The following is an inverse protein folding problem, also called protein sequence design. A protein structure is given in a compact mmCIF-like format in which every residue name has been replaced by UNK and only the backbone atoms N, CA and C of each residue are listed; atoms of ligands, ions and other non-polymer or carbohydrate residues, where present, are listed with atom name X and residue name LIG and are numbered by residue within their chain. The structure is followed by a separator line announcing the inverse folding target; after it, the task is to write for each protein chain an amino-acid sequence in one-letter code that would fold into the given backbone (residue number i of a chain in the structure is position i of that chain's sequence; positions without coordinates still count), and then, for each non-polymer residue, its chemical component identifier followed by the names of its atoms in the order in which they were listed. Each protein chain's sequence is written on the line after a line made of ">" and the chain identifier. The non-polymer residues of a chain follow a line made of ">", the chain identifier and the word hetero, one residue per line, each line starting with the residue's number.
data_IF_958770139328
#
_entry.id   IF_958770139328
#
_cell.length_a   1.000
_cell.length_b   1.000
_cell.length_c   1.000
_cell.angle_alpha   90.00
_cell.angle_beta   90.00
_cell.angle_gamma   90.00
#
_symmetry.space_group_name_H-M   'P 1'
#
loop_
_entity.id
_entity.type
_entity.pdbx_description
1 polymer ?
#
# COMPACT_ATOMS: atom_id res chain seq x y z
N UNK A 1 20.46 8.84 -36.07
CA UNK A 1 19.45 8.80 -37.40
C UNK A 1 19.16 10.17 -37.85
N UNK A 2 18.95 10.93 -39.16
CA UNK A 2 18.80 12.11 -39.63
C UNK A 2 17.23 11.98 -39.59
N UNK A 3 16.89 13.15 -38.51
CA UNK A 3 15.65 13.33 -38.85
C UNK A 3 14.79 13.91 -40.55
N UNK A 4 13.80 14.35 -40.84
CA UNK A 4 13.18 14.61 -41.67
C UNK A 4 13.34 16.63 -41.70
N UNK A 5 13.61 17.18 -42.81
CA UNK A 5 14.29 18.50 -42.50
C UNK A 5 12.87 19.10 -42.04
N UNK A 6 11.98 18.86 -41.95
CA UNK A 6 10.84 19.18 -41.78
C UNK A 6 10.39 19.55 -40.24
N UNK A 7 10.97 18.78 -39.53
CA UNK A 7 11.45 18.76 -38.14
C UNK A 7 12.68 19.33 -37.32
N UNK A 8 12.29 20.10 -36.55
CA UNK A 8 12.85 21.07 -35.56
C UNK A 8 13.55 20.29 -35.02
N UNK A 9 14.94 20.65 -34.75
CA UNK A 9 15.80 20.18 -33.73
C UNK A 9 16.61 20.96 -32.77
N UNK A 10 16.74 20.36 -31.86
CA UNK A 10 17.86 21.92 -31.10
C UNK A 10 18.67 20.45 -30.19
N UNK A 11 19.99 20.95 -30.01
CA UNK A 11 21.24 20.49 -29.48
C UNK A 11 21.05 20.97 -27.92
N UNK A 12 21.09 19.96 -27.31
CA UNK A 12 20.86 20.00 -25.41
C UNK A 12 23.10 19.20 -25.06
N UNK A 13 23.79 20.32 -24.39
CA UNK A 13 24.48 19.72 -23.99
C UNK A 13 25.08 19.89 -22.31
N UNK A 14 25.95 19.66 -21.61
CA UNK A 14 26.27 19.67 -20.09
C UNK A 14 27.68 19.06 -19.50
N UNK A 15 27.48 19.24 -18.42
CA UNK A 15 28.83 18.74 -18.06
C UNK A 15 28.43 17.95 -16.39
N UNK A 16 28.11 16.25 -16.33
CA UNK A 16 27.65 15.97 -14.98
C UNK A 16 28.99 15.83 -14.04
N UNK A 17 28.81 16.32 -12.99
CA UNK A 17 29.98 15.91 -11.83
C UNK A 17 29.29 15.01 -10.93
N UNK A 18 30.46 14.41 -10.49
CA UNK A 18 30.48 13.68 -8.43
C UNK A 18 30.14 14.86 -7.56
N UNK A 19 29.20 14.13 -6.49
CA UNK A 19 29.48 15.05 -5.33
C UNK A 19 30.89 15.58 -5.03
N UNK A 20 31.91 14.75 -5.31
CA UNK A 20 33.55 15.82 -5.11
C UNK A 20 33.71 16.43 -6.29
N UNK A 21 32.94 16.79 -7.21
CA UNK A 21 33.01 17.45 -8.42
C UNK A 21 33.84 17.39 -9.98
N UNK A 22 34.27 15.89 -9.43
CA UNK A 22 34.96 14.83 -10.31
C UNK A 22 33.72 14.68 -11.33
N UNK A 23 34.46 14.33 -13.01
CA UNK A 23 33.45 14.28 -13.91
C UNK A 23 33.03 12.70 -13.67
N UNK A 24 31.79 12.94 -13.55
CA UNK A 24 31.06 11.51 -13.60
C UNK A 24 31.27 10.51 -15.18
N UNK A 25 31.15 9.58 -14.84
CA UNK A 25 30.72 8.44 -16.03
C UNK A 25 29.83 7.99 -16.01
N UNK A 26 28.78 7.72 -17.46
CA UNK A 26 27.46 7.05 -17.22
C UNK A 26 27.15 8.19 -18.65
N UNK A 27 25.85 7.43 -18.55
CA UNK A 27 24.42 7.94 -19.76
C UNK A 27 23.74 9.00 -19.94
N UNK A 28 23.34 9.42 -20.52
CA UNK A 28 21.84 10.64 -20.15
C UNK A 28 20.90 9.86 -21.75
N UNK A 29 20.02 9.76 -20.98
CA UNK A 29 18.79 9.60 -21.99
C UNK A 29 17.73 10.19 -21.83
N UNK A 30 17.34 10.57 -23.45
CA UNK A 30 15.85 11.24 -23.37
C UNK A 30 15.41 10.62 -24.33
N UNK A 31 13.76 9.96 -23.46
CA UNK A 31 13.02 9.32 -24.29
C UNK A 31 11.39 10.15 -24.56
N UNK A 32 10.88 9.97 -25.64
CA UNK A 32 9.68 10.60 -26.10
C UNK A 32 9.08 8.95 -26.00
N UNK A 33 7.52 9.12 -25.51
CA UNK A 33 6.28 8.12 -25.52
C UNK A 33 5.40 8.12 -26.15
N UNK A 34 5.52 9.55 -27.21
CA UNK A 34 4.51 9.53 -28.61
C UNK A 34 4.87 9.25 -29.56
N UNK A 35 4.36 8.75 -30.98
CA UNK A 35 4.54 9.05 -32.19
C UNK A 35 4.50 10.22 -32.54
N UNK A 36 5.23 11.29 -33.64
CA UNK A 36 5.04 12.24 -33.79
C UNK A 36 4.35 12.32 -35.67
N UNK A 37 3.88 12.89 -35.87
CA UNK A 37 2.70 13.35 -37.34
C UNK A 37 3.37 13.81 -37.92
N UNK A 38 4.02 14.14 -39.24
CA UNK A 38 4.18 15.21 -39.71
C UNK A 38 2.96 15.47 -41.36
N UNK A 39 2.37 16.73 -41.39
CA UNK A 39 1.41 16.65 -42.30
C UNK A 39 2.30 16.61 -43.82
N UNK A 40 3.33 17.45 -44.17
CA UNK A 40 3.98 17.63 -45.06
C UNK A 40 4.11 16.27 -45.51
N UNK A 41 4.43 15.26 -44.71
CA UNK A 41 5.29 14.19 -45.32
C UNK A 41 4.61 12.64 -45.91
N UNK A 42 3.56 12.55 -44.91
CA UNK A 42 2.93 11.32 -44.30
C UNK A 42 3.61 10.52 -43.65
N UNK A 43 4.65 10.83 -43.01
CA UNK A 43 5.57 10.45 -41.85
C UNK A 43 5.09 10.50 -40.36
N UNK A 44 5.45 8.88 -40.30
CA UNK A 44 4.91 8.71 -38.75
C UNK A 44 6.53 8.79 -38.37
N UNK A 45 6.82 9.08 -37.34
CA UNK A 45 8.50 9.10 -36.42
C UNK A 45 7.84 8.38 -34.98
N UNK A 46 8.17 7.03 -34.79
CA UNK A 46 7.79 6.22 -33.64
C UNK A 46 7.93 6.77 -32.28
N UNK A 47 7.90 6.60 -31.47
CA UNK A 47 8.47 6.44 -29.76
C UNK A 47 9.63 6.13 -30.22
N UNK A 48 10.56 7.07 -29.43
CA UNK A 48 11.80 6.38 -29.43
C UNK A 48 13.07 7.23 -28.09
N UNK A 49 14.38 6.64 -28.21
CA UNK A 49 15.11 6.90 -27.29
C UNK A 49 16.49 7.54 -27.65
N UNK A 50 16.84 9.02 -27.20
CA UNK A 50 18.00 9.67 -27.59
C UNK A 50 19.27 8.99 -26.43
N UNK A 51 20.47 8.28 -26.72
CA UNK A 51 21.25 8.57 -25.97
C UNK A 51 22.74 9.10 -25.97
N UNK A 52 23.02 9.61 -24.78
CA UNK A 52 24.54 10.00 -24.97
C UNK A 52 25.24 9.74 -24.15
N UNK A 53 26.63 8.96 -24.20
CA UNK A 53 27.70 8.72 -23.39
C UNK A 53 28.59 9.88 -22.84
N UNK A 54 28.93 9.97 -21.69
CA UNK A 54 29.74 10.95 -21.35
C UNK A 54 30.72 10.76 -21.31
N UNK A 55 31.71 11.85 -21.82
CA UNK A 55 33.47 11.76 -22.19
C UNK A 55 34.00 11.89 -20.82
N UNK A 56 35.18 11.75 -20.90
CA UNK A 56 36.02 11.84 -20.00
C UNK A 56 36.38 13.19 -18.59
N UNK A 57 35.97 14.16 -19.71
CA UNK A 57 35.56 15.17 -19.13
C UNK A 57 33.91 15.81 -18.42
N UNK A 58 33.45 14.24 -18.74
CA UNK A 58 31.61 14.25 -17.69
C UNK A 58 30.60 15.11 -18.71
N UNK A 59 30.89 15.53 -19.84
CA UNK A 59 30.52 15.90 -20.73
C UNK A 59 29.69 15.18 -21.85
N UNK A 60 28.44 15.90 -22.92
CA UNK A 60 27.37 15.16 -23.55
C UNK A 60 27.21 16.14 -24.45
N UNK A 61 26.91 15.54 -25.29
CA UNK A 61 26.45 16.35 -26.22
C UNK A 61 24.56 15.52 -27.07
N UNK A 62 23.51 16.31 -27.11
CA UNK A 62 22.43 14.96 -28.07
C UNK A 62 21.35 16.15 -28.76
N UNK A 63 21.37 15.76 -29.76
CA UNK A 63 20.34 16.90 -30.52
C UNK A 63 18.92 15.91 -30.85
N UNK A 64 18.43 16.55 -30.46
CA UNK A 64 16.69 15.94 -29.97
C UNK A 64 15.36 16.66 -31.01
N UNK A 65 14.48 16.48 -31.54
CA UNK A 65 12.77 17.33 -31.73
C UNK A 65 12.49 17.92 -30.96
N UNK A 66 12.00 19.25 -31.40
CA UNK A 66 11.48 20.04 -30.16
C UNK A 66 10.51 19.59 -30.35
N UNK A 67 9.55 19.81 -28.66
CA UNK A 67 8.45 19.70 -28.14
C UNK A 67 7.27 20.82 -28.66
N UNK A 68 7.77 21.65 -29.30
CA UNK A 68 7.08 22.79 -29.28
C UNK A 68 7.02 23.31 -31.18
N UNK A 69 7.26 22.14 -31.80
CA UNK A 69 7.24 22.28 -33.55
C UNK A 69 5.45 22.17 -33.59
N UNK A 70 5.39 23.42 -34.63
CA UNK A 70 3.45 24.04 -35.33
C UNK A 70 3.52 23.14 -36.24
N UNK A 71 4.37 22.10 -36.99
CA UNK A 71 4.00 21.41 -38.07
C UNK A 71 3.92 20.24 -37.72
N UNK A 72 4.09 19.62 -36.35
CA UNK A 72 3.84 18.23 -35.81
C UNK A 72 3.13 17.91 -34.95
N UNK A 73 2.53 16.61 -35.21
CA UNK A 73 1.26 16.28 -34.02
C UNK A 73 1.77 15.00 -33.44
N UNK A 74 1.49 14.95 -31.42
CA UNK A 74 0.98 16.37 -31.11
C UNK A 74 2.01 17.17 -30.89
N UNK A 75 1.69 18.31 -30.87
CA UNK A 75 2.32 19.81 -29.76
C UNK A 75 2.27 19.41 -28.52
N UNK A 76 3.54 19.89 -27.77
CA UNK A 76 3.89 20.11 -26.42
C UNK A 76 3.86 18.86 -25.95
N UNK A 77 4.75 17.86 -26.22
CA UNK A 77 5.24 16.70 -25.94
C UNK A 77 6.62 16.90 -24.64
N UNK A 78 6.57 15.90 -24.15
CA UNK A 78 7.21 15.46 -22.93
C UNK A 78 7.88 14.55 -23.44
N UNK A 79 10.08 14.69 -22.61
CA UNK A 79 10.40 13.68 -23.12
C UNK A 79 11.25 12.97 -21.59
N UNK A 80 11.08 11.98 -21.19
CA UNK A 80 11.25 11.40 -20.06
C UNK A 80 13.03 11.57 -19.80
N UNK A 81 13.47 12.28 -19.09
CA UNK A 81 14.90 12.34 -19.15
C UNK A 81 15.25 11.11 -17.88
N UNK A 82 16.26 10.48 -18.60
CA UNK A 82 17.00 9.33 -17.26
C UNK A 82 18.43 9.67 -17.56
N UNK A 83 19.03 10.01 -16.08
CA UNK A 83 20.53 10.35 -15.57
C UNK A 83 20.70 8.92 -14.82
N UNK A 84 21.67 8.29 -15.94
CA UNK A 84 22.10 6.98 -14.94
C UNK A 84 23.66 6.97 -15.17
N UNK A 85 24.54 7.25 -13.60
CA UNK A 85 25.68 7.69 -13.63
C UNK A 85 26.78 6.53 -12.66
N UNK A 86 27.30 5.99 -13.02
CA UNK A 86 28.23 5.36 -11.64
C UNK A 86 27.73 5.90 -10.04
N UNK A 87 27.62 7.06 -9.74
CA UNK A 87 27.54 7.40 -8.71
C UNK A 87 26.13 7.93 -8.28
N UNK A 88 25.21 8.22 -9.43
CA UNK A 88 23.94 8.80 -8.69
C UNK A 88 23.03 8.52 -10.20
N UNK A 89 21.51 8.64 -9.47
CA UNK A 89 20.63 8.09 -10.78
C UNK A 89 19.65 9.74 -10.58
N UNK A 90 19.01 10.17 -11.19
CA UNK A 90 17.67 11.25 -11.60
C UNK A 90 17.24 10.91 -12.66
N UNK A 91 15.80 11.19 -12.84
CA UNK A 91 14.43 11.44 -13.90
C UNK A 91 13.66 12.57 -13.37
N UNK A 92 13.43 12.91 -15.08
CA UNK A 92 12.81 13.98 -14.98
C UNK A 92 11.74 14.00 -15.94
N UNK A 93 10.39 14.70 -16.31
CA UNK A 93 9.52 15.09 -17.64
C UNK A 93 10.05 16.42 -17.46
N UNK A 94 10.79 16.54 -18.96
CA UNK A 94 11.00 18.12 -19.50
C UNK A 94 10.34 18.15 -21.16
N UNK A 95 10.12 19.47 -21.07
CA UNK A 95 10.09 19.98 -22.47
C UNK A 95 10.97 20.12 -23.24
N UNK A 96 11.05 20.14 -24.33
CA UNK A 96 12.27 20.55 -25.42
C UNK A 96 12.10 21.85 -25.91
N UNK A 97 11.94 23.06 -26.02
CA UNK A 97 11.65 23.94 -26.61
C UNK A 97 12.39 24.30 -27.94
N UNK A 98 11.68 24.91 -29.18
CA UNK A 98 12.68 25.43 -30.08
C UNK A 98 13.68 26.57 -29.53
N UNK A 99 14.53 27.15 -29.94
CA UNK A 99 15.72 27.80 -29.34
C UNK A 99 17.43 27.25 -29.75
N UNK A 100 17.91 27.83 -29.29
CA UNK A 100 19.70 28.07 -29.48
C UNK A 100 20.22 26.40 -28.80
N UNK A 101 21.26 25.83 -28.92
CA UNK A 101 21.82 25.08 -28.46
C UNK A 101 21.54 25.14 -26.79
N UNK A 102 20.95 24.37 -25.90
CA UNK A 102 20.65 24.59 -24.34
C UNK A 102 21.12 23.50 -23.53
N UNK A 103 21.99 24.07 -22.48
CA UNK A 103 22.09 23.05 -21.03
C UNK A 103 20.72 22.11 -20.27
N UNK A 104 21.63 20.87 -20.84
CA UNK A 104 20.10 20.24 -19.33
C UNK A 104 19.91 21.08 -17.99
N UNK A 105 21.27 21.81 -17.39
CA UNK A 105 20.26 22.97 -16.55
C UNK A 105 19.53 23.64 -16.32
N UNK A 106 19.27 24.40 -17.58
CA UNK A 106 18.46 25.53 -17.66
C UNK A 106 16.99 24.82 -18.05
N UNK A 107 16.40 23.63 -18.24
CA UNK A 107 15.59 22.70 -18.84
C UNK A 107 15.03 22.09 -18.05
N UNK A 108 15.67 21.68 -16.66
CA UNK A 108 15.67 21.25 -15.29
C UNK A 108 14.32 21.52 -14.73
N UNK A 109 13.62 21.61 -14.57
CA UNK A 109 12.95 22.18 -13.23
C UNK A 109 13.63 21.73 -11.71
N UNK A 110 14.05 23.04 -10.95
CA UNK A 110 14.83 22.73 -9.47
C UNK A 110 13.82 22.19 -8.84
N UNK A 111 13.68 21.02 -8.59
CA UNK A 111 12.93 20.14 -7.63
C UNK A 111 14.01 20.20 -6.42
N UNK A 112 13.74 19.71 -5.29
CA UNK A 112 14.17 19.95 -4.12
C UNK A 112 14.26 18.37 -4.33
N UNK A 113 14.09 17.61 -4.20
CA UNK A 113 14.37 16.09 -4.18
C UNK A 113 16.06 15.84 -4.50
N UNK A 114 16.36 15.63 -3.46
CA UNK A 114 17.93 15.10 -3.41
C UNK A 114 18.06 13.91 -5.34
N UNK A 115 18.93 13.42 -5.58
CA UNK A 115 19.54 13.01 -6.48
C UNK A 115 19.32 11.32 -5.23
N UNK A 116 18.75 9.86 -6.16
CA UNK A 116 18.61 8.81 -5.53
C UNK A 116 20.30 8.59 -5.50
N UNK A 117 20.77 7.75 -4.29
CA UNK A 117 22.15 7.48 -4.54
C UNK A 117 21.86 5.74 -5.28
N UNK A 118 22.62 5.80 -6.28
CA UNK A 118 22.78 4.67 -6.95
C UNK A 118 22.77 3.03 -6.00
N UNK A 119 21.60 2.95 -5.19
CA UNK A 119 21.48 1.88 -4.27
C UNK A 119 20.54 0.54 -4.65
N UNK A 120 21.23 -0.57 -4.82
CA UNK A 120 20.62 -1.69 -4.80
C UNK A 120 19.88 -2.45 -3.86
N UNK A 121 19.25 -2.24 -3.42
CA UNK A 121 18.40 -2.68 -2.06
C UNK A 121 17.48 -4.00 -2.49
N UNK A 122 16.80 -5.03 -1.62
CA UNK A 122 16.59 -6.48 -1.51
C UNK A 122 15.41 -6.52 -0.25
N UNK A 123 14.45 -6.35 -0.36
CA UNK A 123 13.01 -6.43 0.37
C UNK A 123 13.36 -7.42 1.75
N UNK A 124 13.01 -6.98 2.79
CA UNK A 124 13.09 -8.01 3.90
C UNK A 124 12.51 -9.39 3.38
N UNK A 125 11.27 -9.46 2.84
CA UNK A 125 10.99 -10.45 2.15
C UNK A 125 11.67 -11.36 1.95
N UNK A 126 12.74 -11.03 1.03
CA UNK A 126 13.74 -11.68 -0.09
C UNK A 126 14.51 -12.76 1.13
N UNK A 127 14.64 -12.29 1.93
CA UNK A 127 15.78 -12.97 2.91
C UNK A 127 15.15 -13.93 3.88
N UNK A 128 14.03 -14.63 3.79
CA UNK A 128 13.29 -15.72 4.61
C UNK A 128 13.66 -16.99 4.43
N UNK A 129 14.33 -17.51 3.52
CA UNK A 129 13.97 -18.54 3.57
C UNK A 129 15.68 -19.16 3.31
N UNK A 130 16.82 -18.66 4.03
CA UNK A 130 18.13 -19.52 3.56
C UNK A 130 18.81 -19.35 5.14
N UNK A 131 18.29 -20.29 6.05
CA UNK A 131 18.93 -20.69 7.46
C UNK A 131 19.88 -20.21 7.70
N UNK A 132 19.22 -19.31 9.20
CA UNK A 132 20.62 -18.46 10.03
C UNK A 132 19.99 -17.54 10.15
N UNK A 133 19.58 -16.85 11.86
CA UNK A 133 19.46 -15.59 12.35
C UNK A 133 20.18 -14.62 11.34
N UNK A 134 20.17 -13.33 10.42
CA UNK A 134 20.85 -12.52 10.11
C UNK A 134 21.26 -11.82 11.68
N UNK A 135 22.33 -11.62 11.79
CA UNK A 135 22.71 -10.43 12.90
C UNK A 135 21.97 -9.40 12.82
N UNK A 136 22.44 -8.32 14.24
CA UNK A 136 21.76 -7.06 14.30
C UNK A 136 21.98 -6.38 12.98
N UNK A 137 20.52 -5.83 12.65
CA UNK A 137 21.00 -4.92 11.53
C UNK A 137 20.71 -3.54 12.22
N UNK A 138 21.46 -2.57 11.92
CA UNK A 138 21.97 -1.15 12.12
C UNK A 138 21.07 -0.16 11.96
N UNK A 139 19.32 -0.90 12.41
CA UNK A 139 18.41 0.36 12.25
C UNK A 139 17.92 0.35 10.91
N UNK A 140 18.11 0.08 9.82
CA UNK A 140 18.18 0.66 8.49
C UNK A 140 16.85 -0.23 8.32
N UNK A 141 16.80 -1.26 8.36
CA UNK A 141 15.95 -3.04 7.88
C UNK A 141 16.42 -3.32 6.39
N UNK A 142 17.46 -2.47 5.85
CA UNK A 142 18.53 -2.56 5.05
C UNK A 142 19.21 -4.08 4.77
N UNK A 143 19.45 -4.78 4.15
CA UNK A 143 20.55 -5.71 3.50
C UNK A 143 21.67 -5.51 2.57
N UNK A 144 22.51 -5.37 2.55
CA UNK A 144 23.59 -4.93 1.68
C UNK A 144 23.59 -6.20 0.59
N UNK A 145 23.60 -5.97 -0.78
CA UNK A 145 23.43 -6.99 -1.84
C UNK A 145 24.52 -8.23 -1.84
N UNK A 146 25.81 -7.98 -1.23
CA UNK A 146 26.96 -8.51 -0.97
C UNK A 146 26.79 -9.70 0.16
N UNK A 147 25.91 -9.48 1.07
CA UNK A 147 25.69 -10.62 2.03
C UNK A 147 24.53 -11.60 1.76
N UNK A 148 24.11 -11.21 0.23
CA UNK A 148 23.07 -12.49 0.23
C UNK A 148 23.66 -13.91 -0.25
N UNK A 149 23.79 -15.03 -0.12
CA UNK A 149 24.27 -16.60 -0.90
C UNK A 149 23.98 -16.17 -2.09
N UNK A 150 24.91 -16.49 -3.48
CA UNK A 150 24.81 -16.18 -4.90
C UNK A 150 23.89 -17.66 -5.09
N UNK A 151 22.63 -17.37 -4.73
CA UNK A 151 21.28 -18.30 -5.45
C UNK A 151 20.92 -18.10 -6.79
N UNK A 152 21.57 -19.26 -8.13
CA UNK A 152 21.74 -19.11 -8.97
C UNK A 152 19.66 -19.16 -9.37
N UNK A 153 19.14 -17.69 -10.07
CA UNK A 153 17.81 -17.88 -9.97
C UNK A 153 17.90 -16.60 -10.52
N UNK A 154 17.63 -16.28 -12.00
CA UNK A 154 17.34 -14.96 -12.67
C UNK A 154 15.68 -14.54 -12.08
N UNK A 155 16.15 -13.95 -10.99
CA UNK A 155 15.03 -12.95 -10.57
C UNK A 155 15.01 -11.84 -11.22
N UNK A 156 13.73 -11.08 -12.13
CA UNK A 156 13.49 -10.18 -12.41
C UNK A 156 12.96 -9.24 -11.57
N UNK A 157 13.58 -8.33 -10.57
CA UNK A 157 12.41 -7.68 -9.64
C UNK A 157 11.39 -6.67 -10.19
N UNK A 158 10.33 -7.10 -9.75
CA UNK A 158 9.12 -5.98 -10.40
C UNK A 158 9.80 -4.61 -9.43
N UNK A 159 9.67 -3.72 -10.08
CA UNK A 159 10.13 -2.12 -9.55
C UNK A 159 9.00 -2.09 -8.80
N UNK A 160 9.38 -1.92 -7.53
CA UNK A 160 8.53 -0.57 -6.72
C UNK A 160 8.24 0.77 -7.28
N UNK A 161 7.34 0.73 -7.94
CA UNK A 161 6.63 2.23 -8.29
C UNK A 161 6.41 2.84 -6.83
N UNK A 162 6.95 3.75 -6.39
CA UNK A 162 7.22 4.26 -4.93
C UNK A 162 5.94 5.21 -5.12
N UNK A 163 5.73 5.82 -3.74
CA UNK A 163 4.73 6.95 -3.59
C UNK A 163 4.44 7.46 -4.67
N UNK A 164 3.83 7.77 -5.72
CA UNK A 164 3.05 8.89 -6.68
C UNK A 164 3.68 10.24 -6.13
N UNK A 165 4.25 10.56 -6.49
CA UNK A 165 4.46 12.11 -6.20
C UNK A 165 3.22 13.29 -5.64
N UNK A 166 3.10 14.10 -4.84
CA UNK A 166 2.42 14.14 -4.45
C UNK A 166 1.88 15.41 -5.05
N UNK A 167 0.49 15.42 -5.82
CA UNK A 167 0.18 16.23 -6.62
C UNK A 167 -0.29 17.42 -6.47
N UNK A 168 0.73 18.18 -7.50
CA UNK A 168 0.91 19.09 -7.16
C UNK A 168 0.05 20.68 -6.97
N UNK A 169 -1.34 19.86 -7.46
CA UNK A 169 -2.56 20.37 -6.95
C UNK A 169 -3.82 18.93 -7.45
N UNK A 170 -4.91 19.67 -6.56
CA UNK A 170 -5.60 18.54 -6.66
C UNK A 170 -6.18 17.78 -7.89
N UNK A 171 -5.93 16.59 -8.31
CA UNK A 171 -6.78 15.53 -8.93
C UNK A 171 -8.27 15.72 -9.43
N UNK A 172 -8.78 16.36 -8.32
CA UNK A 172 -10.71 16.81 -8.32
C UNK A 172 -10.62 17.96 -6.87
N UNK A 173 -10.57 19.34 -7.50
CA UNK A 173 -11.53 19.81 -5.81
C UNK A 173 -12.57 20.28 -6.35
N UNK A 174 -13.78 19.88 -5.42
CA UNK A 174 -15.08 20.14 -5.09
C UNK A 174 -15.36 21.62 -4.29
N UNK A 175 -15.77 22.68 -4.68
CA UNK A 175 -16.08 23.33 -4.20
C UNK A 175 -17.50 23.82 -4.30
N UNK A 176 -18.10 24.32 -3.09
CA UNK A 176 -19.64 24.70 -2.61
C UNK A 176 -19.30 25.82 -3.15
N UNK A 177 -20.22 26.43 -3.85
CA UNK A 177 -20.42 28.04 -4.08
C UNK A 177 -21.49 28.78 -3.22
N UNK A 178 -22.38 27.55 -2.59
CA UNK A 178 -23.08 27.72 -1.85
C UNK A 178 -23.91 26.67 -0.67
N UNK A 179 -24.08 27.16 0.11
CA UNK A 179 -24.85 26.52 1.13
C UNK A 179 -26.20 25.68 0.49
N UNK A 180 -26.35 24.12 0.52
CA UNK A 180 -27.30 23.92 0.58
C UNK A 180 -28.55 24.06 1.36
N UNK A 181 -29.90 24.16 0.71
CA UNK A 181 -31.17 24.93 0.81
C UNK A 181 -31.40 23.91 2.64
N UNK A 182 -31.99 24.30 4.06
CA UNK A 182 -31.68 23.64 4.88
C UNK A 182 -32.61 22.34 5.37
N UNK A 183 -33.23 21.93 3.77
CA UNK A 183 -33.99 20.60 3.57
C UNK A 183 -33.47 19.63 2.65
N UNK A 184 -32.10 20.21 2.36
CA UNK A 184 -31.19 19.29 1.23
C UNK A 184 -30.68 17.97 2.11
N UNK A 185 -31.16 17.05 1.74
CA UNK A 185 -30.60 16.15 2.74
C UNK A 185 -28.82 14.85 1.86
N UNK A 186 -28.43 15.82 0.63
CA UNK A 186 -27.44 15.77 0.02
C UNK A 186 -27.06 17.36 -0.12
N UNK A 187 -25.42 17.17 0.20
CA UNK A 187 -24.42 18.35 -0.25
C UNK A 187 -23.72 18.07 -1.68
N UNK A 188 -23.31 16.99 -1.82
CA UNK A 188 -23.19 16.87 -3.74
C UNK A 188 -23.46 15.50 -3.92
N UNK A 189 -24.20 15.46 -5.06
CA UNK A 189 -24.22 14.29 -5.98
C UNK A 189 -23.68 14.34 -6.89
N UNK A 190 -23.26 12.97 -7.14
CA UNK A 190 -22.76 12.03 -8.30
C UNK A 190 -23.50 11.63 -9.26
N UNK A 191 -24.41 11.85 -10.91
CA UNK A 191 -24.93 10.72 -10.96
C UNK A 191 -23.94 10.43 -12.22
N UNK A 192 -24.65 9.48 -12.96
CA UNK A 192 -24.36 8.62 -13.96
C UNK A 192 -25.57 8.63 -15.08
N UNK A 193 -25.52 8.88 -16.42
CA UNK A 193 -26.07 8.15 -17.37
C UNK A 193 -26.32 7.31 -17.97
N UNK A 194 -27.44 6.18 -17.68
CA UNK A 194 -27.61 4.85 -18.07
C UNK A 194 -28.74 4.61 -19.53
N UNK A 195 -28.56 4.22 -20.71
CA UNK A 195 -29.63 3.98 -21.31
C UNK A 195 -30.82 5.04 -21.17
N UNK A 196 -29.70 6.34 -21.46
CA UNK A 196 -30.15 7.87 -21.72
C UNK A 196 -30.99 8.47 -20.70
N UNK A 197 -30.89 7.61 -19.39
CA UNK A 197 -31.22 8.09 -18.03
C UNK A 197 -30.32 8.33 -17.08
N UNK A 198 -30.72 9.68 -16.54
CA UNK A 198 -29.79 10.51 -15.30
C UNK A 198 -30.12 9.36 -14.26
N UNK A 199 -28.87 8.94 -13.63
CA UNK A 199 -29.03 8.30 -12.25
C UNK A 199 -28.04 8.53 -11.38
N UNK A 200 -28.51 8.87 -10.35
CA UNK A 200 -27.85 8.98 -8.65
C UNK A 200 -26.62 7.92 -8.10
N UNK A 201 -25.62 7.69 -8.58
CA UNK A 201 -24.42 7.29 -8.13
C UNK A 201 -23.82 7.23 -7.06
N UNK A 202 -23.69 8.64 -6.45
CA UNK A 202 -22.80 8.83 -5.11
C UNK A 202 -23.39 10.64 -4.93
N UNK A 203 -23.49 9.90 -3.52
CA UNK A 203 -23.48 11.43 -2.80
C UNK A 203 -22.91 11.67 -1.15
N UNK A 204 -22.63 13.01 -1.11
CA UNK A 204 -21.84 13.60 0.38
C UNK A 204 -23.42 13.67 0.67
N UNK A 205 -23.68 13.24 1.93
CA UNK A 205 -24.54 14.04 2.57
C UNK A 205 -24.16 14.66 3.91
N UNK A 206 -25.26 15.71 4.76
CA UNK A 206 -25.09 16.43 6.15
C UNK A 206 -24.30 16.03 6.79
N UNK A 207 -23.58 14.82 7.01
CA UNK A 207 -23.04 14.47 8.04
C UNK A 207 -21.06 14.35 7.34
N UNK A 208 -20.86 14.77 6.15
CA UNK A 208 -19.87 14.68 5.36
C UNK A 208 -19.28 13.35 5.03
N UNK A 209 -19.96 12.69 5.15
CA UNK A 209 -20.14 11.18 4.86
C UNK A 209 -20.18 11.07 3.25
N UNK A 210 -19.11 9.98 2.46
CA UNK A 210 -19.06 9.83 1.35
C UNK A 210 -20.32 8.47 1.12
N UNK A 211 -20.96 8.57 0.33
CA UNK A 211 -21.85 7.05 0.18
C UNK A 211 -22.27 7.39 -1.24
N UNK A 212 -21.81 5.80 -1.71
CA UNK A 212 -22.09 5.39 -2.93
C UNK A 212 -22.82 4.38 -3.39
N UNK A 213 -23.56 4.29 -3.85
CA UNK A 213 -25.04 3.32 -3.76
C UNK A 213 -25.02 2.80 -4.95
N UNK A 214 -25.40 1.43 -5.83
CA UNK A 214 -26.14 1.21 -6.92
C UNK A 214 -27.56 1.28 -7.06
N UNK A 215 -28.17 1.82 -7.64
CA UNK A 215 -29.61 2.07 -7.00
C UNK A 215 -30.08 0.63 -8.00
N UNK A 216 -31.25 -0.45 -7.23
CA UNK A 216 -31.74 -1.25 -7.94
C UNK A 216 -32.29 -1.10 -9.43
N UNK A 217 -32.34 -1.83 -10.16
CA UNK A 217 -33.31 -2.09 -11.44
C UNK A 217 -31.95 -0.66 -13.02
N UNK A 218 -30.74 -0.39 -12.30
CA UNK A 218 -30.25 0.18 -13.56
C UNK A 218 -29.06 -0.53 -14.11
N UNK A 219 -28.86 -1.82 -13.68
CA UNK A 219 -28.06 -2.98 -14.49
C UNK A 219 -29.11 -4.36 -13.92
N UNK A 220 -28.68 -4.82 -14.97
CA UNK A 220 -29.76 -6.62 -14.76
C UNK A 220 -28.87 -7.57 -14.48
N UNK A 221 -27.93 -7.33 -13.81
CA UNK A 221 -26.88 -7.92 -12.70
C UNK A 221 -26.66 -7.23 -11.58
N UNK A 222 -27.62 -8.04 -10.53
CA UNK A 222 -27.72 -7.20 -8.99
C UNK A 222 -26.63 -7.77 -8.40
N UNK A 223 -25.44 -7.08 -7.93
CA UNK A 223 -25.06 -7.26 -6.36
C UNK A 223 -24.54 -5.61 -5.83
N UNK A 224 -25.25 -5.67 -4.62
CA UNK A 224 -25.39 -4.34 -4.16
C UNK A 224 -24.12 -4.05 -3.43
N UNK A 225 -22.64 -3.20 -3.37
CA UNK A 225 -22.05 -2.74 -2.94
C UNK A 225 -22.20 -1.39 -2.37
N UNK A 226 -22.68 -1.07 -1.26
CA UNK A 226 -22.77 0.33 -0.59
C UNK A 226 -21.57 0.71 -0.17
N UNK A 227 -20.48 1.67 -0.33
CA UNK A 227 -19.71 2.42 0.35
C UNK A 227 -19.87 3.25 0.97
N UNK A 228 -19.78 2.99 2.26
CA UNK A 228 -19.89 4.35 3.35
C UNK A 228 -18.70 4.58 3.98
N UNK A 229 -18.26 6.17 3.67
CA UNK A 229 -17.00 6.57 4.65
C UNK A 229 -17.47 6.79 5.71
N UNK A 230 -17.39 6.34 6.87
CA UNK A 230 -17.64 6.90 8.61
C UNK A 230 -16.71 6.88 9.00
N UNK A 231 -16.42 7.82 9.67
CA UNK A 231 -15.42 7.98 10.75
C UNK A 231 -16.33 7.88 11.97
N UNK A 232 -16.70 6.34 12.66
CA UNK A 232 -17.12 6.03 14.22
C UNK A 232 -16.48 5.82 14.81
N UNK A 233 -16.20 6.87 15.95
CA UNK A 233 -15.40 6.84 17.41
C UNK A 233 -15.86 5.37 17.97
N UNK A 234 -16.52 4.51 17.75
CA UNK A 234 -17.20 3.53 18.61
C UNK A 234 -16.94 2.16 17.54
N UNK A 235 -16.71 2.44 16.67
CA UNK A 235 -16.84 0.79 15.80
C UNK A 235 -15.04 0.82 15.09
N UNK A 236 -14.65 2.42 15.22
CA UNK A 236 -13.18 2.39 14.40
C UNK A 236 -12.71 1.48 13.33
N UNK A 237 -13.76 1.77 12.01
CA UNK A 237 -14.04 1.90 10.98
C UNK A 237 -13.88 2.74 10.06
N UNK A 238 -12.92 2.79 9.28
CA UNK A 238 -13.12 3.67 8.35
C UNK A 238 -13.28 4.05 7.10
N UNK A 239 -13.72 2.60 6.39
CA UNK A 239 -14.67 2.32 5.38
C UNK A 239 -15.39 0.92 6.00
N UNK A 240 -16.94 1.44 5.32
CA UNK A 240 -17.94 0.33 5.69
C UNK A 240 -18.25 -0.27 4.19
N UNK A 241 -18.65 -1.68 4.15
CA UNK A 241 -19.28 -2.13 3.46
C UNK A 241 -21.27 -2.39 3.74
N UNK A 242 -22.02 -2.28 2.82
CA UNK A 242 -23.17 -2.78 3.04
C UNK A 242 -23.47 -3.04 1.98
N UNK A 243 -24.61 -3.81 2.41
CA UNK A 243 -25.30 -4.97 1.38
C UNK A 243 -26.87 -4.79 1.53
N UNK A 244 -28.07 -4.74 0.92
CA UNK A 244 -29.27 -5.06 0.98
C UNK A 244 -29.50 -6.42 1.06
N UNK A 245 -30.33 -6.54 1.99
CA UNK A 245 -31.42 -7.93 2.34
C UNK A 245 -32.30 -8.10 1.20
N UNK A 246 -32.61 -9.47 1.19
CA UNK A 246 -34.11 -10.02 0.43
C UNK A 246 -35.33 -9.04 1.26
N UNK A 247 -35.28 -8.67 1.82
CA UNK A 247 -36.04 -7.20 2.58
C UNK A 247 -35.78 -5.78 2.18
N UNK A 248 -34.86 -5.87 1.45
CA UNK A 248 -34.59 -4.35 1.17
C UNK A 248 -33.36 -3.52 2.54
N UNK A 249 -33.57 -3.83 3.27
CA UNK A 249 -32.93 -3.55 4.35
C UNK A 249 -31.35 -3.53 4.63
N UNK A 250 -30.97 -2.89 4.86
CA UNK A 250 -29.41 -2.72 4.65
C UNK A 250 -29.00 -3.04 5.95
N UNK A 251 -27.56 -4.40 5.47
CA UNK A 251 -26.95 -5.27 6.71
C UNK A 251 -25.32 -5.12 6.29
N UNK A 252 -24.68 -4.69 7.09
CA UNK A 252 -23.24 -4.29 7.09
C UNK A 252 -22.59 -5.82 6.58
N UNK A 253 -21.72 -5.94 5.90
CA UNK A 253 -20.82 -7.13 4.93
C UNK A 253 -19.41 -6.90 5.43
N UNK A 254 -19.04 -5.80 5.60
CA UNK A 254 -17.82 -5.84 5.91
C UNK A 254 -16.91 -3.79 6.28
N UNK A 255 -15.67 -4.34 6.20
CA UNK A 255 -15.22 -2.35 6.00
C UNK A 255 -13.75 -2.92 5.94
N UNK A 256 -12.44 -1.86 5.85
CA UNK A 256 -11.71 -1.30 6.19
C UNK A 256 -11.65 -0.72 7.73
N UNK A 257 -10.94 -1.08 8.76
CA UNK A 257 -10.77 -0.46 9.74
C UNK A 257 -9.57 0.43 9.90
N UNK A 258 -9.67 1.51 10.56
CA UNK A 258 -8.31 2.34 10.88
C UNK A 258 -7.35 1.76 10.69
N UNK A 259 -6.55 0.64 10.79
CA UNK A 259 -5.46 0.33 10.92
C UNK A 259 -5.11 -0.67 9.53
N UNK A 260 -6.63 -0.19 8.66
CA UNK A 260 -6.49 -0.87 7.18
C UNK A 260 -6.72 -2.27 7.04
N UNK A 261 -7.24 -2.48 8.07
CA UNK A 261 -7.32 -3.71 7.56
C UNK A 261 -8.99 -4.53 7.35
N UNK A 262 -8.95 -5.64 6.53
CA UNK A 262 -10.16 -5.80 5.82
C UNK A 262 -10.45 -6.92 6.78
N UNK A 263 -12.21 -6.47 7.17
CA UNK A 263 -13.27 -7.05 8.05
C UNK A 263 -13.65 -7.29 7.32
N UNK A 264 -13.78 -8.37 7.01
CA UNK A 264 -15.14 -9.40 6.25
C UNK A 264 -16.49 -9.59 7.39
N UNK A 265 -16.35 -9.24 8.61
CA UNK A 265 -17.45 -9.17 9.49
C UNK A 265 -17.55 -8.02 10.20
N UNK A 266 -19.06 -7.18 11.06
CA UNK A 266 -19.12 -6.27 12.27
C UNK A 266 -18.99 -7.45 13.03
N UNK A 267 -19.25 -8.82 13.74
CA UNK A 267 -19.66 -9.47 14.80
C UNK A 267 -18.79 -8.81 15.79
N UNK A 268 -19.23 -8.68 17.00
CA UNK A 268 -18.98 -7.80 18.19
C UNK A 268 -17.67 -8.78 18.45
N UNK A 269 -16.69 -7.66 19.19
CA UNK A 269 -15.87 -8.73 20.36
C UNK A 269 -16.91 -9.63 21.56
N UNK A 270 -17.02 -10.75 21.88
CA UNK A 270 -17.26 -11.42 22.88
C UNK A 270 -16.11 -11.34 23.51
N UNK A 271 -16.34 -11.10 25.20
CA UNK A 271 -15.79 -11.50 26.15
C UNK A 271 -14.78 -12.29 26.63
N UNK A 272 -13.80 -13.07 26.28
CA UNK A 272 -13.04 -14.32 26.96
C UNK A 272 -12.96 -13.81 28.77
N UNK A 273 -14.34 -14.56 29.53
CA UNK A 273 -14.33 -14.31 30.91
C UNK A 273 -13.78 -15.41 31.18
N UNK A 274 -13.73 -16.81 31.11
CA UNK A 274 -13.53 -17.76 31.93
C UNK A 274 -11.96 -17.60 31.74
N UNK A 275 -10.98 -17.21 32.37
CA UNK A 275 -9.64 -17.11 32.33
C UNK A 275 -9.03 -17.78 33.40
N UNK A 276 -8.36 -18.79 33.44
CA UNK A 276 -8.54 -19.76 34.76
C UNK A 276 -9.19 -20.82 35.47
N UNK A 277 -10.04 -21.76 34.04
CA UNK A 277 -11.06 -22.09 34.73
C UNK A 277 -10.85 -23.38 35.75
N UNK A 278 -9.74 -23.97 35.86
CA UNK A 278 -9.24 -24.89 36.54
C UNK A 278 -8.61 -24.42 37.80
N UNK A 279 -8.78 -22.89 38.49
CA UNK A 279 -8.83 -22.74 39.09
C UNK A 279 -7.26 -22.24 40.09
N UNK A 280 -6.09 -22.52 39.20
CA UNK A 280 -4.72 -22.59 39.31
C UNK A 280 -3.82 -21.98 40.07
N UNK A 281 -4.61 -20.67 39.93
CA UNK A 281 -4.24 -19.14 40.56
C UNK A 281 -2.95 -18.62 39.66
N UNK A 282 -2.57 -18.89 38.76
CA UNK A 282 -1.37 -18.88 37.44
C UNK A 282 -2.33 -17.94 36.67
N UNK A 283 -3.08 -17.83 36.37
CA UNK A 283 -3.56 -16.97 34.88
C UNK A 283 -4.71 -15.96 35.32
N UNK A 284 -4.61 -15.20 34.61
CA UNK A 284 -5.47 -13.42 34.81
C UNK A 284 -5.55 -12.65 33.76
N UNK A 285 -6.56 -12.28 33.45
CA UNK A 285 -6.34 -11.40 32.39
C UNK A 285 -5.23 -10.51 32.73
N UNK A 286 -4.69 -9.51 31.93
CA UNK A 286 -3.81 -8.99 31.39
C UNK A 286 -4.51 -7.01 31.23
N UNK A 287 -4.41 -6.61 32.30
CA UNK A 287 -5.73 -5.69 32.54
C UNK A 287 -4.54 -3.86 32.40
N UNK A 288 -3.33 -4.37 31.76
CA UNK A 288 -2.02 -3.33 32.05
C UNK A 288 -2.85 -1.86 30.78
N UNK A 289 -2.42 -1.19 30.98
CA UNK A 289 -2.49 0.25 30.26
C UNK A 289 -1.33 -0.16 28.93
N UNK A 290 -3.00 0.10 28.13
CA UNK A 290 -2.42 0.06 26.26
C UNK A 290 -2.91 -1.44 25.52
N UNK A 291 -3.16 -2.65 26.92
CA UNK A 291 -3.76 -4.14 26.39
C UNK A 291 -5.04 -4.06 26.01
N UNK A 292 -5.46 -4.78 25.34
CA UNK A 292 -6.95 -4.60 24.39
C UNK A 292 -7.08 -5.74 25.79
N UNK A 293 -8.75 -5.37 26.01
CA UNK A 293 -9.45 -6.78 26.74
C UNK A 293 -9.71 -7.99 25.80
N UNK A 294 -9.39 -9.22 26.01
CA UNK A 294 -9.44 -10.53 26.21
C UNK A 294 -10.68 -10.75 25.51
N UNK A 295 -10.72 -11.41 24.02
CA UNK A 295 -11.71 -11.45 23.46
C UNK A 295 -11.83 -12.14 22.31
N UNK A 296 -12.71 -12.91 22.08
CA UNK A 296 -13.41 -13.32 20.05
C UNK A 296 -13.68 -12.75 19.73
N UNK A 297 -13.76 -12.63 18.30
CA UNK A 297 -14.59 -12.38 17.34
C UNK A 297 -14.92 -13.54 16.35
N UNK A 298 -15.82 -13.72 15.67
CA UNK A 298 -16.22 -14.69 14.53
C UNK A 298 -16.52 -13.78 13.19
N UNK A 299 -15.49 -14.29 12.26
CA UNK A 299 -15.77 -13.41 10.81
C UNK A 299 -17.14 -14.15 9.89
N UNK A 300 -17.04 -13.70 9.02
CA UNK A 300 -18.03 -14.10 7.96
C UNK A 300 -17.67 -15.29 6.95
N UNK A 301 -16.21 -15.32 7.34
CA UNK A 301 -15.58 -16.54 6.90
C UNK A 301 -15.26 -17.40 7.64
N UNK A 302 -15.91 -17.75 8.80
CA UNK A 302 -16.04 -18.71 9.81
C UNK A 302 -14.15 -18.88 10.73
N UNK A 303 -13.43 -17.65 10.41
CA UNK A 303 -12.41 -17.47 10.76
C UNK A 303 -12.72 -16.96 12.03
N UNK A 304 -12.10 -17.17 13.19
CA UNK A 304 -12.12 -16.44 14.45
C UNK A 304 -10.70 -15.85 14.88
N UNK A 305 -11.21 -14.71 15.48
CA UNK A 305 -10.01 -13.74 15.95
C UNK A 305 -10.07 -13.62 17.54
N UNK A 306 -8.58 -13.63 17.76
CA UNK A 306 -8.29 -13.32 19.44
C UNK A 306 -7.62 -11.95 19.46
N UNK A 307 -7.79 -11.85 20.40
CA UNK A 307 -6.95 -10.18 20.75
C UNK A 307 -7.12 -10.54 22.74
N UNK A 308 -6.08 -9.41 23.30
CA UNK A 308 -5.85 -9.40 24.24
C UNK A 308 -4.71 -10.18 25.10
N UNK A 309 -4.30 -9.96 26.26
CA UNK A 309 -3.18 -11.19 26.85
C UNK A 309 -3.82 -11.62 27.92
N UNK A 310 -2.88 -13.08 28.56
CA UNK A 310 -3.22 -13.36 29.74
C UNK A 310 -2.02 -13.34 30.14
N UNK A 311 -2.04 -12.79 31.53
CA UNK A 311 -1.05 -12.74 32.66
C UNK A 311 -0.82 -13.93 33.41
N UNK A 312 0.32 -14.32 33.43
CA UNK A 312 0.91 -15.58 33.80
C UNK A 312 1.73 -15.43 35.13
N UNK A 313 1.59 -15.43 36.69
CA UNK A 313 2.34 -15.40 37.38
C UNK A 313 3.59 -16.04 37.22
N UNK A 314 4.48 -15.70 38.63
CA UNK A 314 5.88 -16.46 38.71
C UNK A 314 6.17 -18.19 38.80
N UNK A 315 4.60 -18.23 38.94
CA UNK A 315 4.68 -20.08 38.76
C UNK A 315 4.93 -20.55 37.23
N UNK A 316 4.85 -19.45 36.33
CA UNK A 316 5.01 -19.94 34.82
C UNK A 316 3.40 -21.13 34.88
N UNK A 317 4.13 -21.16 33.29
CA UNK A 317 2.76 -22.58 32.49
C UNK A 317 2.71 -23.87 32.95
N UNK A 318 2.33 -24.91 33.27
CA UNK A 318 2.60 -25.92 33.36
C UNK A 318 1.64 -26.57 31.96
N UNK A 319 2.48 -27.88 30.55
CA UNK A 319 1.68 -28.20 30.08
C UNK A 319 0.85 -28.66 30.24
N UNK A 320 -0.75 -29.18 29.54
CA UNK A 320 -1.72 -29.28 29.95
C UNK A 320 -2.76 -28.45 30.69
N UNK A 321 -2.77 -27.26 31.37
CA UNK A 321 -3.18 -26.28 32.19
C UNK A 321 -4.19 -25.79 31.07
N UNK A 322 -5.51 -25.23 31.09
CA UNK A 322 -6.47 -24.64 30.64
C UNK A 322 -6.30 -23.18 31.09
N UNK A 323 -5.50 -22.17 29.94
CA UNK A 323 -5.32 -20.61 30.15
C UNK A 323 -6.67 -19.89 30.46
N UNK A 324 -7.60 -20.49 29.32
CA UNK A 324 -8.91 -19.75 28.74
C UNK A 324 -9.69 -20.58 28.34
N UNK A 325 -11.23 -20.23 28.56
CA UNK A 325 -12.08 -21.42 27.82
C UNK A 325 -13.11 -20.33 26.94
N UNK A 326 -13.07 -20.62 25.61
CA UNK A 326 -13.62 -19.53 24.80
C UNK A 326 -15.40 -19.82 24.70
N UNK A 327 -15.67 -18.17 24.53
CA UNK A 327 -17.25 -18.40 24.62
C UNK A 327 -18.01 -19.23 23.39
N UNK A 328 -19.11 -20.13 23.78
CA UNK A 328 -19.93 -21.10 23.41
C UNK A 328 -19.94 -20.57 21.56
N UNK A 329 -20.12 -21.35 20.41
CA UNK A 329 -20.18 -21.38 19.65
C UNK A 329 -18.67 -20.71 18.72
N UNK A 330 -17.37 -20.47 19.53
CA UNK A 330 -16.73 -19.81 19.06
C UNK A 330 -15.08 -21.01 19.05
N UNK A 331 -15.77 -22.51 19.75
CA UNK A 331 -14.63 -23.70 19.14
C UNK A 331 -14.67 -24.04 17.85
N UNK A 332 -13.26 -24.28 17.61
CA UNK A 332 -13.17 -24.53 16.27
C UNK A 332 -13.73 -26.67 15.93
N UNK A 333 -14.15 -26.17 14.89
CA UNK A 333 -14.08 -28.16 14.47
C UNK A 333 -13.52 -28.95 14.53
N UNK A 334 -12.14 -28.49 14.48
CA UNK A 334 -11.04 -29.78 14.58
C UNK A 334 -9.55 -28.27 16.10
N UNK A 335 -8.80 -29.11 16.61
CA UNK A 335 -8.60 -28.57 17.43
C UNK A 335 -7.28 -28.00 16.66
N UNK A 336 -6.95 -26.60 17.09
CA UNK A 336 -5.74 -25.85 16.42
C UNK A 336 -4.79 -25.42 17.45
N UNK A 337 -3.25 -26.01 17.04
CA UNK A 337 -1.94 -25.42 17.50
C UNK A 337 -2.01 -24.31 17.24
N UNK A 338 -2.05 -23.36 18.01
CA UNK A 338 -1.60 -21.65 17.54
C UNK A 338 -0.23 -21.59 18.59
N UNK A 339 0.85 -21.15 17.58
CA UNK A 339 2.04 -20.55 18.78
C UNK A 339 1.85 -19.07 19.17
N UNK A 340 1.58 -19.24 20.57
CA UNK A 340 1.24 -17.49 20.88
C UNK A 340 2.70 -16.87 21.73
N UNK A 341 2.95 -15.38 21.03
CA UNK A 341 3.52 -14.63 21.55
C UNK A 341 3.41 -14.32 23.14
N UNK A 342 4.90 -14.41 23.99
CA UNK A 342 5.34 -14.36 24.61
C UNK A 342 6.12 -12.86 25.20
N UNK A 343 5.78 -12.13 26.64
CA UNK A 343 6.64 -10.93 26.53
C UNK A 343 7.94 -11.37 27.14
N UNK A 344 8.30 -12.57 27.24
CA UNK A 344 9.33 -13.24 27.68
C UNK A 344 10.47 -14.08 26.47
N UNK A 345 9.91 -13.95 25.60
CA UNK A 345 10.84 -13.37 23.99
C UNK A 345 10.21 -14.87 23.41
N UNK A 346 9.99 -16.50 24.11
CA UNK A 346 9.68 -17.56 23.89
C UNK A 346 8.22 -17.30 23.53
N UNK A 347 7.83 -17.99 22.44
CA UNK A 347 6.25 -18.21 21.78
C UNK A 347 6.22 -19.85 23.15
N UNK A 348 4.97 -19.58 23.51
CA UNK A 348 3.74 -20.86 24.25
C UNK A 348 3.29 -21.33 22.87
N UNK A 349 3.20 -22.73 22.86
CA UNK A 349 2.15 -23.34 22.04
C UNK A 349 1.33 -23.71 22.80
N UNK A 350 0.00 -22.89 22.69
CA UNK A 350 -1.47 -23.44 23.04
C UNK A 350 -2.37 -23.97 21.84
N UNK A 351 -3.14 -24.75 22.51
CA UNK A 351 -3.64 -25.81 21.40
C UNK A 351 -5.32 -24.95 22.09
N UNK A 352 -6.34 -24.82 20.86
CA UNK A 352 -7.62 -24.51 20.70
C UNK A 352 -8.43 -25.64 20.97
N UNK A 353 -9.28 -26.41 21.80
CA UNK A 353 -9.77 -27.77 21.61
C UNK A 353 -11.08 -27.58 20.99
N UNK A 354 -11.35 -28.25 19.84
CA UNK A 354 -12.23 -28.08 19.39
C UNK A 354 -13.88 -28.70 20.07
N UNK A 355 -14.15 -29.66 20.90
CA UNK A 355 -14.72 -30.18 21.68
C UNK A 355 -15.42 -29.17 22.82
N UNK A 356 -14.50 -28.41 23.43
CA UNK A 356 -14.57 -27.42 24.46
C UNK A 356 -14.20 -26.14 24.57
N UNK A 357 -13.83 -25.68 23.57
CA UNK A 357 -13.06 -24.21 23.08
C UNK A 357 -12.20 -23.98 24.04
N UNK A 358 -11.48 -25.10 25.08
CA UNK A 358 -10.19 -24.60 25.87
C UNK A 358 -9.04 -24.07 24.98
N UNK A 359 -8.47 -23.18 25.82
CA UNK A 359 -7.05 -22.69 25.23
C UNK A 359 -6.29 -23.36 26.03
N UNK A 360 -5.60 -24.84 25.83
CA UNK A 360 -4.75 -25.48 26.76
C UNK A 360 -2.94 -25.13 26.23
N UNK A 361 -2.23 -24.66 27.31
CA UNK A 361 -0.75 -24.47 26.71
C UNK A 361 -0.11 -26.24 27.05
N UNK A 362 0.71 -25.98 25.82
CA UNK A 362 1.13 -27.39 25.27
C UNK A 362 2.68 -27.49 26.02
N UNK A 363 3.18 -26.59 26.96
CA UNK A 363 4.78 -26.09 27.35
C UNK A 363 4.82 -25.66 28.82
N UNK A 364 5.57 -26.65 29.53
CA UNK A 364 6.03 -26.00 30.57
C UNK A 364 6.98 -24.87 30.63
N UNK A 365 6.73 -23.55 31.19
CA UNK A 365 7.74 -22.32 31.25
C UNK A 365 7.66 -21.68 32.63
N UNK A 366 8.86 -21.64 33.10
CA UNK A 366 8.40 -21.01 34.13
C UNK A 366 9.29 -19.46 34.85
N UNK A 367 8.57 -19.04 35.64
CA UNK A 367 8.84 -17.08 35.45
C UNK A 367 7.17 -16.19 34.91
N UNK A 368 7.41 -15.17 35.31
CA UNK A 368 6.22 -14.32 35.44
C UNK A 368 6.10 -13.59 33.52
N UNK A 369 5.37 -13.89 32.81
CA UNK A 369 5.16 -13.42 31.52
C UNK A 369 3.56 -13.36 31.04
N UNK A 370 3.45 -12.80 30.07
CA UNK A 370 1.98 -12.47 29.50
C UNK A 370 1.75 -13.22 28.10
N UNK A 371 0.92 -13.99 27.97
CA UNK A 371 0.63 -14.69 26.37
C UNK A 371 -0.36 -13.94 26.27
N UNK A 372 0.32 -13.54 24.78
CA UNK A 372 -0.90 -12.25 23.59
C UNK A 372 -1.53 -13.18 22.21
N UNK A 373 -2.79 -12.46 22.11
CA UNK A 373 -3.21 -13.10 21.37
C UNK A 373 -3.68 -12.57 20.44
N UNK A 374 -2.99 -11.31 20.58
CA UNK A 374 -3.28 -10.35 19.68
C UNK A 374 -2.95 -10.40 17.92
N UNK A 375 -4.06 -10.84 17.47
CA UNK A 375 -3.90 -10.72 15.47
C UNK A 375 -3.68 -12.31 15.32
N UNK A 376 -3.34 -13.15 16.85
CA UNK A 376 -4.19 -14.94 16.23
C UNK A 376 -5.29 -15.11 15.71
N UNK A 377 -5.72 -15.45 15.13
CA UNK A 377 -6.71 -15.84 14.25
C UNK A 377 -6.91 -18.12 14.09
N UNK A 378 -7.65 -18.73 13.74
CA UNK A 378 -7.94 -20.13 13.43
C UNK A 378 -9.50 -20.06 12.88
N UNK A 379 -9.29 -21.14 11.90
CA UNK A 379 -10.41 -21.30 11.20
C UNK A 379 -11.18 -22.50 12.01
N UNK A 380 -12.65 -22.02 12.48
CA UNK A 380 -13.81 -22.76 12.61
C UNK A 380 -14.32 -24.04 12.54
#
# INVERSE_FOLDING_TARGET
>A
MTYPASLGTRTITGVILTADGNPAAGTIRLTRAVPLQGPADDVTIQPGAHTATLDAAGAYSLTVPVADDGDWSPSGWAYTLDVDTTAWRYRADIAIPAGPPASLADLVPTTTTAPDPASTYVTKASVGTATGPAGPLDGSALLPAGQVPDLSGTYTPRAYVGPSTALTAPLLSVRFSDVPGGSAVNLAEGHITIGGQLRLAAWLNEALRYRAEQQPGGFGYDHLITLIGSYAAATGVLLRFERRDGADQRVTTGGIDQDGRIQTSLYAWQAITAVDPDATGRYSEDTSTGVASLAVRQESDDRSWLRGRIAVTSSGTTSGHVVATLPTGHAPTHSQLLSVPTTGGIAAPCEVMASTGDIVVRRTQAGAFSLSFDGLSYVR
#
